data_IF_337524025241
#
_entry.id   IF_337524025241
#
_cell.length_a   1.000
_cell.length_b   1.000
_cell.length_c   1.000
_cell.angle_alpha   90.00
_cell.angle_beta   90.00
_cell.angle_gamma   90.00
#
_symmetry.space_group_name_H-M   'P 1'
#
loop_
_entity.id
_entity.type
_entity.pdbx_description
1 polymer ?
#
# COMPACT_ATOMS: atom_id res chain seq x y z
N UNK A 1 6.12 5.15 21.90
CA UNK A 1 5.31 4.64 21.14
C UNK A 1 6.07 3.32 20.52
N UNK A 2 5.11 2.32 19.90
CA UNK A 2 5.55 1.46 18.80
C UNK A 2 4.95 1.69 17.41
N UNK A 3 6.32 1.52 16.66
CA UNK A 3 6.53 1.61 15.35
C UNK A 3 6.15 0.07 14.70
N UNK A 4 5.39 0.26 13.75
CA UNK A 4 5.11 -0.93 12.86
C UNK A 4 5.62 -0.63 11.45
N UNK A 5 5.89 -2.20 10.59
CA UNK A 5 6.21 -1.88 8.79
C UNK A 5 5.06 -2.32 8.44
N UNK A 6 5.17 -1.09 7.73
CA UNK A 6 3.54 -1.74 6.55
C UNK A 6 4.29 -1.40 4.67
N UNK A 7 3.88 -2.16 3.97
CA UNK A 7 3.82 -2.20 2.55
C UNK A 7 2.92 -1.47 1.90
N UNK A 8 2.63 -0.86 0.69
CA UNK A 8 1.78 0.02 -0.13
C UNK A 8 1.12 -1.67 -0.24
N UNK A 9 1.55 -2.22 -0.93
CA UNK A 9 1.19 -3.50 -1.60
C UNK A 9 -0.03 -4.75 -0.53
N UNK A 10 0.41 -4.10 0.96
CA UNK A 10 -0.40 -4.81 1.82
C UNK A 10 -1.83 -4.06 1.64
N UNK A 11 -1.69 -2.58 2.03
CA UNK A 11 -2.87 -1.51 1.71
C UNK A 11 -3.26 -2.12 0.73
N UNK A 12 -3.08 -2.18 -0.60
CA UNK A 12 -3.00 -2.68 -1.63
C UNK A 12 -4.09 -3.53 -1.99
N UNK A 13 -4.08 -4.69 -1.34
CA UNK A 13 -4.30 -6.23 -1.14
C UNK A 13 -5.42 -5.88 -0.20
N UNK A 14 -5.55 -5.01 0.68
CA UNK A 14 -6.87 -4.83 1.90
C UNK A 14 -7.87 -4.04 0.81
N UNK A 15 -7.45 -3.03 0.10
CA UNK A 15 -8.41 -2.34 -0.61
C UNK A 15 -9.32 -3.04 -1.87
N UNK A 16 -8.52 -3.85 -2.44
CA UNK A 16 -9.10 -5.09 -3.62
C UNK A 16 -10.11 -5.95 -2.79
N UNK A 17 -9.51 -6.24 -1.25
CA UNK A 17 -10.50 -7.38 -1.26
C UNK A 17 -11.58 -6.79 -0.47
N UNK A 18 -11.78 -5.75 -0.87
CA UNK A 18 -13.14 -5.05 -0.19
C UNK A 18 -13.90 -4.17 -1.19
N UNK A 19 -13.39 -4.92 -2.80
CA UNK A 19 -14.21 -4.53 -3.68
C UNK A 19 -13.63 -2.76 -4.14
N UNK A 20 -12.27 -2.08 -3.46
CA UNK A 20 -12.11 -0.65 -3.21
C UNK A 20 -11.19 -0.66 -4.75
N UNK A 21 -10.78 0.70 -5.19
CA UNK A 21 -10.31 1.03 -5.86
C UNK A 21 -9.63 0.47 -6.92
N UNK A 22 -10.63 -0.53 -7.49
CA UNK A 22 -10.42 -1.75 -8.96
C UNK A 22 -10.21 -0.85 -9.87
N UNK A 23 -10.18 0.78 -10.61
CA UNK A 23 -10.26 0.59 -11.67
C UNK A 23 -8.96 1.80 -11.26
N UNK A 24 -8.12 1.71 -10.42
CA UNK A 24 -6.49 3.02 -9.95
C UNK A 24 -5.60 2.07 -10.03
N UNK A 25 -4.37 2.43 -11.07
CA UNK A 25 -3.62 1.62 -11.19
C UNK A 25 -2.27 1.61 -10.14
N UNK A 26 -1.61 0.55 -9.69
CA UNK A 26 -0.74 0.57 -8.82
C UNK A 26 0.58 1.93 -8.80
N UNK A 27 1.12 1.83 -9.79
CA UNK A 27 2.44 2.78 -9.97
C UNK A 27 2.53 3.81 -10.65
N UNK A 28 1.33 4.58 -11.12
CA UNK A 28 1.37 6.06 -11.91
C UNK A 28 0.80 7.18 -11.65
N UNK A 29 1.22 8.20 -11.84
CA UNK A 29 0.81 9.63 -11.34
C UNK A 29 -0.47 9.89 -10.63
N UNK A 30 -0.96 9.40 -10.76
CA UNK A 30 -2.46 8.97 -9.68
C UNK A 30 -2.87 7.14 -9.03
N UNK A 31 -1.41 6.78 -9.05
CA UNK A 31 -1.74 5.61 -8.36
C UNK A 31 -1.63 5.08 -7.01
N UNK A 32 -2.09 4.28 -6.85
CA UNK A 32 -2.33 4.03 -5.26
C UNK A 32 -1.06 3.77 -4.42
N UNK A 33 0.34 3.46 -5.47
CA UNK A 33 1.61 3.96 -4.39
C UNK A 33 1.45 5.27 -3.85
N UNK A 34 1.31 6.35 -4.90
CA UNK A 34 1.31 7.95 -4.57
C UNK A 34 0.48 8.31 -3.71
N UNK A 35 -0.68 7.60 -3.59
CA UNK A 35 -1.99 7.99 -2.63
C UNK A 35 -1.72 7.50 -1.03
N UNK A 36 -0.92 6.32 -1.06
CA UNK A 36 -0.23 5.78 0.27
C UNK A 36 1.19 6.43 0.65
N UNK A 37 1.96 6.69 -0.31
CA UNK A 37 2.35 7.53 0.54
C UNK A 37 1.96 9.18 0.71
N UNK A 38 1.11 9.80 0.03
CA UNK A 38 1.02 10.35 0.65
C UNK A 38 -0.25 11.00 2.08
N UNK A 39 -0.75 9.64 2.33
CA UNK A 39 -1.58 9.71 3.33
C UNK A 39 -0.47 8.76 4.75
N UNK A 40 0.53 8.04 4.85
CA UNK A 40 0.88 7.83 5.34
C UNK A 40 2.14 8.68 5.76
N UNK A 41 3.09 9.36 5.13
CA UNK A 41 4.07 10.35 5.16
C UNK A 41 3.76 11.78 5.41
N UNK A 42 2.47 12.18 4.15
CA UNK A 42 2.29 13.44 5.03
C UNK A 42 1.65 13.82 5.85
N UNK A 43 0.29 12.65 5.75
CA UNK A 43 -0.77 12.78 6.38
C UNK A 43 -0.78 12.33 8.10
N UNK A 44 -0.22 11.09 8.25
CA UNK A 44 0.13 10.41 9.55
C UNK A 44 0.99 10.60 9.91
N UNK A 45 2.58 11.51 9.40
CA UNK A 45 3.74 11.51 10.20
C UNK A 45 4.49 10.37 10.06
N UNK A 46 4.30 8.97 8.98
CA UNK A 46 5.11 8.05 9.21
C UNK A 46 6.30 8.17 7.69
N UNK A 47 7.23 7.29 7.82
CA UNK A 47 8.06 7.51 6.95
C UNK A 47 8.40 6.41 6.31
N UNK A 48 8.84 6.99 4.77
CA UNK A 48 8.84 5.56 4.03
C UNK A 48 10.36 5.19 4.17
N UNK A 49 10.40 4.01 4.41
CA UNK A 49 11.84 2.99 4.45
C UNK A 49 12.58 2.62 3.52
N UNK A 50 11.37 2.05 2.44
CA UNK A 50 12.09 1.52 1.44
C UNK A 50 10.74 1.84 -0.07
N UNK A 51 12.16 1.87 -1.53
CA UNK A 51 10.93 2.61 -2.34
C UNK A 51 10.35 1.58 -3.26
N UNK A 52 10.82 0.22 -3.47
CA UNK A 52 10.30 -0.83 -3.83
C UNK A 52 11.32 -2.11 -3.55
N UNK A 53 10.35 -3.12 -2.52
CA UNK A 53 10.55 -4.23 -1.77
C UNK A 53 9.77 -5.08 -2.93
N UNK A 54 10.36 -6.17 -3.11
CA UNK A 54 9.37 -7.37 -3.86
C UNK A 54 8.42 -7.75 -2.64
N UNK A 55 7.34 -8.28 -3.38
CA UNK A 55 5.78 -8.37 -2.53
C UNK A 55 5.97 -10.14 -2.36
N UNK A 56 4.95 -10.29 -0.82
CA UNK A 56 5.54 -11.64 -0.76
C UNK A 56 4.71 -12.65 -1.47
N UNK A 57 3.94 -11.93 -1.96
CA UNK A 57 2.93 -13.00 -3.05
C UNK A 57 3.35 -13.12 -4.52
N UNK A 58 4.88 -12.09 -4.82
CA UNK A 58 5.15 -12.21 -6.55
C UNK A 58 6.63 -12.86 -6.41
N UNK A 59 6.64 -14.16 -5.98
CA UNK A 59 7.37 -14.93 -6.05
C UNK A 59 7.92 -16.02 -6.88
N UNK A 60 6.99 -16.30 -7.72
CA UNK A 60 7.04 -17.00 -9.24
C UNK A 60 6.81 -16.80 -10.64
N UNK A 61 7.76 -17.14 -11.39
CA UNK A 61 6.89 -17.30 -12.81
C UNK A 61 5.86 -17.86 -13.19
N UNK A 62 4.79 -17.14 -13.10
CA UNK A 62 3.14 -17.19 -13.10
C UNK A 62 2.54 -16.99 -11.94
N UNK A 63 2.38 -16.42 -11.25
CA UNK A 63 2.01 -15.68 -9.88
C UNK A 63 0.73 -15.06 -10.92
N UNK A 64 -0.44 -15.62 -10.26
CA UNK A 64 -1.61 -14.23 -11.15
C UNK A 64 -2.03 -13.39 -10.24
N UNK A 65 -3.20 -12.76 -10.53
CA UNK A 65 -3.34 -11.51 -10.11
C UNK A 65 -2.28 -10.65 -9.52
N UNK A 66 -1.22 -10.52 -10.30
CA UNK A 66 0.07 -9.55 -10.68
C UNK A 66 -0.40 -8.48 -11.90
N UNK A 67 -0.85 -7.14 -11.74
CA UNK A 67 -1.04 -6.76 -12.84
C UNK A 67 -1.39 -4.72 -12.72
N UNK A 68 -1.21 -4.22 -13.20
CA UNK A 68 -1.28 -2.73 -13.27
C UNK A 68 -2.45 -2.23 -12.16
N UNK A 69 -3.43 -3.04 -12.20
CA UNK A 69 -5.00 -3.06 -11.29
C UNK A 69 -5.40 -4.03 -10.85
N UNK A 70 -4.34 -5.08 -10.63
CA UNK A 70 -4.19 -6.23 -9.48
C UNK A 70 -3.10 -5.79 -8.31
N UNK A 71 -2.74 -7.04 -7.79
CA UNK A 71 -1.63 -6.74 -6.69
C UNK A 71 0.08 -6.29 -7.25
N UNK A 72 0.91 -5.61 -6.99
CA UNK A 72 1.88 -4.77 -7.15
C UNK A 72 2.91 -6.13 -7.05
N UNK A 73 4.07 -6.48 -8.04
CA UNK A 73 5.10 -6.68 -7.59
C UNK A 73 5.95 -6.71 -6.93
N UNK A 74 5.89 -5.27 -6.65
CA UNK A 74 7.15 -4.63 -5.76
C UNK A 74 6.57 -2.90 -5.09
N UNK A 75 6.88 -2.88 -4.03
CA UNK A 75 6.21 -1.76 -3.60
C UNK A 75 6.71 -0.61 -2.29
N UNK A 76 6.70 0.23 -2.06
CA UNK A 76 7.48 1.14 -1.00
C UNK A 76 7.27 0.54 0.27
N UNK A 77 7.86 0.95 1.21
CA UNK A 77 7.88 0.15 2.92
C UNK A 77 7.56 1.30 3.52
N UNK A 78 6.54 1.16 5.03
CA UNK A 78 6.51 2.47 5.50
C UNK A 78 6.73 1.83 6.81
N UNK A 79 7.47 3.30 7.47
CA UNK A 79 6.83 3.22 8.95
C UNK A 79 6.14 3.92 9.66
N UNK A 80 5.32 3.34 10.60
CA UNK A 80 4.10 3.99 11.39
C UNK A 80 3.69 4.25 12.51
N UNK A 81 3.55 4.95 13.31
CA UNK A 81 2.98 4.72 15.04
C UNK A 81 1.87 3.84 14.87
N UNK A 82 1.69 2.89 15.86
CA UNK A 82 0.68 2.05 15.74
C UNK A 82 -0.52 2.53 16.18
N UNK A 83 -0.44 3.98 17.02
CA UNK A 83 -1.68 5.03 17.44
C UNK A 83 -2.16 5.00 16.07
N UNK A 84 -1.35 5.07 15.02
CA UNK A 84 -2.19 5.84 13.48
C UNK A 84 -2.67 4.66 12.70
N UNK A 85 -2.63 3.53 13.30
CA UNK A 85 -3.41 2.27 12.34
C UNK A 85 -4.94 2.44 12.08
N UNK A 86 -5.71 2.54 13.20
CA UNK A 86 -7.29 2.89 12.86
C UNK A 86 -7.27 3.67 12.19
N UNK A 87 -6.70 5.06 12.01
CA UNK A 87 -6.87 6.65 11.34
C UNK A 87 -6.99 6.05 10.02
N UNK A 88 -5.61 4.90 9.94
CA UNK A 88 -5.02 4.60 8.13
C UNK A 88 -5.95 3.79 7.62
N UNK A 89 -6.76 2.82 8.29
CA UNK A 89 -7.80 2.01 7.55
C UNK A 89 -9.18 2.98 7.34
N UNK A 90 -9.30 3.88 8.37
CA UNK A 90 -10.38 4.79 8.16
C UNK A 90 -10.36 5.38 7.04
N UNK A 91 -9.20 6.11 6.68
CA UNK A 91 -9.05 6.82 5.51
C UNK A 91 -9.24 6.08 4.14
N UNK A 92 -8.32 4.74 4.20
CA UNK A 92 -8.47 3.61 3.38
C UNK A 92 -10.20 3.58 2.70
N UNK A 93 -10.63 3.45 4.00
CA UNK A 93 -12.06 2.89 3.77
C UNK A 93 -12.86 4.02 2.86
N UNK A 94 -12.37 5.25 2.43
CA UNK A 94 -13.11 6.75 1.91
C UNK A 94 -12.57 5.77 0.06
N UNK A 95 -11.81 5.21 -0.10
CA UNK A 95 -10.94 5.17 -1.14
C UNK A 95 -12.00 3.66 -1.99
#
# INVERSE_FOLDING_TARGET
MATIKIGADELILRLRKNDKAKNIPNDEIQGLGRKIYELIVNKLGGTKIEDSKPSYWANLIGDKNIDKFDLPKHSAQYEIESSQLETLFLELDKW
#
